data_IF_331000213850
#
_entry.id   IF_331000213850
#
_cell.length_a   1.000
_cell.length_b   1.000
_cell.length_c   1.000
_cell.angle_alpha   90.00
_cell.angle_beta   90.00
_cell.angle_gamma   90.00
#
_symmetry.space_group_name_H-M   'P 1'
#
loop_
_entity.id
_entity.type
_entity.pdbx_description
1 polymer ?
#
# COMPACT_ATOMS: atom_id res chain seq x y z
N UNK A 1 -13.52 -49.91 56.21
CA UNK A 1 -13.64 -50.15 54.75
C UNK A 1 -13.52 -48.49 53.80
N UNK A 2 -13.88 -47.62 55.12
CA UNK A 2 -13.74 -46.05 54.72
C UNK A 2 -12.15 -45.74 54.47
N UNK A 3 -11.12 -46.03 55.82
CA UNK A 3 -9.53 -46.18 55.05
C UNK A 3 -9.12 -46.40 53.97
N UNK A 4 -9.84 -47.45 53.87
CA UNK A 4 -8.76 -47.79 52.43
C UNK A 4 -9.52 -47.33 51.50
N UNK A 5 -10.84 -46.59 50.98
CA UNK A 5 -11.27 -45.58 50.14
C UNK A 5 -10.26 -44.59 49.76
N UNK A 6 -10.02 -43.82 51.16
CA UNK A 6 -8.83 -42.73 51.49
C UNK A 6 -8.06 -42.97 50.90
N UNK A 7 -7.15 -44.12 51.11
CA UNK A 7 -5.30 -44.37 50.43
C UNK A 7 -5.96 -44.54 49.07
N UNK A 8 -6.81 -45.22 48.36
CA UNK A 8 -7.15 -45.30 47.17
C UNK A 8 -6.81 -43.98 46.46
N UNK A 9 -7.74 -43.11 46.92
CA UNK A 9 -8.23 -41.64 46.21
C UNK A 9 -6.74 -40.93 46.75
N UNK A 10 -5.95 -40.66 47.66
CA UNK A 10 -4.79 -40.40 47.70
C UNK A 10 -3.86 -41.15 47.13
N UNK A 11 -3.79 -42.05 46.34
CA UNK A 11 -2.74 -42.74 46.02
C UNK A 11 -3.40 -41.79 44.43
N UNK A 12 -4.35 -42.06 43.85
CA UNK A 12 -5.35 -41.57 42.95
C UNK A 12 -4.34 -40.24 42.44
N UNK A 13 -4.52 -39.51 43.43
CA UNK A 13 -4.23 -37.92 43.38
C UNK A 13 -2.82 -37.75 43.38
N UNK A 14 -2.01 -38.93 43.66
CA UNK A 14 -0.42 -38.87 43.74
C UNK A 14 0.00 -39.31 42.38
N UNK A 15 -0.97 -39.74 41.60
CA UNK A 15 -0.66 -40.45 40.26
C UNK A 15 -0.65 -39.63 39.37
N UNK A 16 -1.63 -38.63 39.27
CA UNK A 16 -1.94 -37.42 38.60
C UNK A 16 -1.35 -36.30 38.33
N UNK A 17 0.34 -36.20 39.12
CA UNK A 17 1.12 -35.26 39.52
C UNK A 17 2.47 -35.37 38.86
N UNK A 18 2.01 -36.55 38.03
CA UNK A 18 3.13 -37.08 36.96
C UNK A 18 3.07 -37.21 35.03
N UNK A 19 2.62 -36.02 34.97
CA UNK A 19 2.44 -35.89 33.62
C UNK A 19 3.56 -35.03 32.99
N UNK A 20 4.95 -35.29 32.91
CA UNK A 20 5.63 -34.29 32.63
C UNK A 20 5.41 -34.02 30.82
N UNK A 21 4.84 -32.72 30.83
CA UNK A 21 4.68 -32.52 29.24
C UNK A 21 6.17 -33.07 28.73
N UNK A 22 6.43 -33.04 27.04
CA UNK A 22 7.34 -32.94 26.78
C UNK A 22 7.31 -31.63 25.96
N UNK A 23 8.35 -31.21 25.82
CA UNK A 23 8.76 -30.09 24.48
C UNK A 23 8.06 -30.54 23.09
N UNK A 24 7.05 -29.69 22.59
CA UNK A 24 6.76 -30.04 21.51
C UNK A 24 6.67 -28.40 20.57
N UNK A 25 7.42 -28.94 19.61
CA UNK A 25 7.82 -28.19 18.29
C UNK A 25 6.41 -28.31 17.02
N UNK A 26 5.84 -27.37 16.90
CA UNK A 26 4.63 -27.04 16.11
C UNK A 26 4.79 -26.61 14.84
N UNK A 27 5.37 -27.53 13.61
CA UNK A 27 6.03 -27.06 12.51
C UNK A 27 4.36 -26.54 11.83
N UNK A 28 4.96 -25.89 10.36
CA UNK A 28 3.97 -24.98 9.48
C UNK A 28 3.88 -25.62 9.05
N UNK A 29 3.99 -26.80 8.63
CA UNK A 29 3.13 -28.12 7.86
C UNK A 29 2.15 -28.47 9.13
N UNK A 30 1.87 -28.35 9.88
CA UNK A 30 0.83 -29.06 11.05
C UNK A 30 1.56 -30.39 11.65
N UNK A 31 3.04 -30.68 11.70
CA UNK A 31 3.51 -31.60 11.89
C UNK A 31 4.10 -31.62 13.50
N UNK A 32 4.06 -32.75 14.28
CA UNK A 32 4.48 -32.48 15.50
C UNK A 32 5.80 -32.87 15.62
N UNK A 33 6.55 -32.00 16.01
CA UNK A 33 8.22 -32.99 16.98
C UNK A 33 8.06 -32.76 18.76
N UNK A 34 7.92 -34.03 19.13
CA UNK A 34 8.17 -34.06 20.48
C UNK A 34 9.59 -34.72 20.93
N UNK A 35 10.24 -33.51 21.59
CA UNK A 35 11.73 -33.34 21.25
C UNK A 35 11.77 -32.84 23.28
N UNK A 36 13.38 -32.63 23.23
CA UNK A 36 13.69 -31.75 24.47
C UNK A 36 14.65 -30.97 23.69
N UNK A 37 14.10 -29.34 24.03
CA UNK A 37 14.68 -28.25 23.05
C UNK A 37 16.15 -28.05 24.60
N UNK A 38 16.88 -27.86 23.27
CA UNK A 38 18.66 -27.11 24.27
C UNK A 38 18.98 -25.94 24.15
N UNK A 39 18.52 -25.31 22.61
CA UNK A 39 19.30 -24.22 22.33
C UNK A 39 17.83 -23.74 21.63
N UNK A 40 17.44 -22.02 22.26
CA UNK A 40 16.37 -21.84 20.93
C UNK A 40 17.43 -20.11 20.16
N UNK A 41 18.37 -20.57 19.66
CA UNK A 41 19.03 -19.74 18.92
C UNK A 41 18.58 -18.41 18.03
N UNK A 42 19.33 -17.82 17.64
CA UNK A 42 18.38 -16.65 16.75
C UNK A 42 17.57 -17.06 15.60
N UNK A 43 18.11 -17.97 14.75
CA UNK A 43 18.02 -18.25 13.59
C UNK A 43 17.36 -19.96 13.58
N UNK A 44 17.97 -20.79 14.31
CA UNK A 44 17.66 -22.44 14.51
C UNK A 44 17.29 -22.45 15.90
N UNK A 45 16.84 -23.58 16.32
CA UNK A 45 16.29 -24.35 17.51
C UNK A 45 16.67 -25.95 17.48
N UNK A 46 17.69 -25.78 18.56
CA UNK A 46 18.41 -27.01 18.69
C UNK A 46 17.58 -27.80 19.39
N UNK A 47 17.87 -29.07 19.36
CA UNK A 47 16.73 -30.00 19.88
C UNK A 47 16.97 -31.80 20.48
N UNK A 48 16.59 -32.40 20.73
CA UNK A 48 17.18 -34.12 20.69
C UNK A 48 15.76 -35.01 20.74
N UNK A 49 15.33 -36.03 20.22
CA UNK A 49 14.78 -36.57 19.73
C UNK A 49 14.69 -38.01 20.69
N UNK A 50 13.59 -38.48 21.82
CA UNK A 50 13.93 -39.24 22.85
C UNK A 50 14.19 -40.74 22.15
N UNK A 51 14.08 -41.22 20.96
CA UNK A 51 14.46 -42.40 20.59
C UNK A 51 15.40 -42.15 19.60
N UNK A 52 16.40 -41.51 19.93
CA UNK A 52 17.80 -41.39 19.52
C UNK A 52 19.23 -40.98 20.47
N UNK A 53 20.31 -40.96 20.31
CA UNK A 53 21.34 -40.88 21.67
C UNK A 53 21.08 -39.03 22.15
N UNK A 54 21.35 -39.06 23.07
CA UNK A 54 21.31 -38.07 23.74
C UNK A 54 22.44 -36.84 23.32
N UNK A 55 23.85 -36.99 22.63
CA UNK A 55 24.73 -36.69 22.24
C UNK A 55 24.47 -36.24 20.40
N UNK A 56 23.07 -36.39 20.12
CA UNK A 56 22.80 -36.00 18.56
C UNK A 56 22.04 -35.09 18.88
N UNK A 57 22.44 -34.25 18.58
CA UNK A 57 21.60 -32.97 18.30
C UNK A 57 21.46 -32.54 16.62
N UNK A 58 19.84 -32.15 16.99
CA UNK A 58 19.01 -31.90 15.06
C UNK A 58 19.06 -30.62 15.61
N UNK A 59 18.72 -29.52 14.21
CA UNK A 59 18.32 -28.29 14.49
C UNK A 59 17.75 -28.55 12.90
N UNK A 60 16.64 -27.01 13.70
CA UNK A 60 15.42 -27.08 12.52
C UNK A 60 15.63 -25.54 12.65
N UNK A 61 14.65 -24.93 11.21
CA UNK A 61 15.26 -23.95 10.90
C UNK A 61 13.88 -22.78 11.91
N UNK A 62 13.60 -21.89 12.49
CA UNK A 62 12.40 -21.17 13.00
C UNK A 62 11.30 -20.58 11.99
N UNK A 63 11.52 -20.49 10.68
CA UNK A 63 10.93 -20.29 9.31
C UNK A 63 10.16 -21.82 9.03
N UNK A 64 10.23 -22.54 9.73
CA UNK A 64 10.11 -24.17 9.18
C UNK A 64 8.87 -24.04 10.22
N UNK A 65 9.34 -23.34 11.71
CA UNK A 65 8.04 -23.37 12.86
C UNK A 65 7.31 -22.55 13.06
N UNK A 66 5.78 -23.21 13.79
CA UNK A 66 4.62 -22.12 13.91
C UNK A 66 4.57 -21.81 15.43
N UNK A 67 5.10 -22.69 16.18
CA UNK A 67 5.48 -22.45 17.42
C UNK A 67 6.16 -23.41 18.62
N UNK A 68 6.69 -23.28 19.15
CA UNK A 68 7.24 -24.46 19.90
C UNK A 68 6.53 -23.94 21.06
N UNK A 69 6.08 -25.53 22.30
CA UNK A 69 5.41 -25.52 23.17
C UNK A 69 5.92 -26.25 24.41
N UNK A 70 6.85 -25.43 25.72
CA UNK A 70 7.66 -26.29 26.56
C UNK A 70 6.73 -26.91 27.67
N UNK A 71 7.67 -28.02 28.15
CA UNK A 71 7.53 -28.73 29.34
C UNK A 71 6.43 -27.94 30.22
N UNK A 72 6.68 -26.75 30.49
CA UNK A 72 6.24 -25.96 31.81
C UNK A 72 4.84 -25.31 31.14
N UNK A 73 4.25 -25.49 29.93
CA UNK A 73 3.30 -24.89 28.82
C UNK A 73 3.64 -23.28 28.35
N UNK A 74 4.76 -23.20 28.71
CA UNK A 74 5.35 -21.72 28.20
C UNK A 74 5.32 -21.77 26.60
N UNK A 75 4.19 -21.00 25.73
CA UNK A 75 4.37 -21.12 24.14
C UNK A 75 4.85 -19.99 23.73
N UNK A 76 5.86 -20.15 22.86
CA UNK A 76 7.02 -19.55 22.18
C UNK A 76 6.61 -19.38 20.62
N UNK A 77 6.36 -18.26 19.87
CA UNK A 77 5.84 -17.81 18.65
C UNK A 77 7.13 -17.15 17.84
N UNK A 78 7.22 -17.42 16.98
CA UNK A 78 8.68 -17.19 15.69
C UNK A 78 7.59 -16.52 14.47
N UNK A 79 7.88 -14.95 14.40
CA UNK A 79 7.85 -14.14 13.72
C UNK A 79 8.56 -13.74 12.73
N UNK A 80 8.06 -13.73 11.10
CA UNK A 80 8.81 -12.84 10.41
C UNK A 80 9.28 -11.59 10.45
N UNK A 81 10.57 -11.74 10.93
CA UNK A 81 11.15 -9.92 10.38
C UNK A 81 11.13 -9.14 10.24
N UNK A 82 10.62 -9.39 8.35
CA UNK A 82 9.89 -8.71 7.70
C UNK A 82 8.50 -7.45 8.05
N UNK A 83 7.63 -9.17 8.35
CA UNK A 83 6.17 -8.43 8.83
C UNK A 83 6.24 -8.37 10.35
N UNK A 84 7.12 -8.24 10.90
CA UNK A 84 7.11 -7.48 12.59
C UNK A 84 6.72 -6.68 12.73
N UNK A 85 5.50 -5.81 13.22
CA UNK A 85 5.40 -4.51 13.62
C UNK A 85 6.24 -4.03 14.31
N UNK A 86 7.17 -4.95 15.37
CA UNK A 86 7.99 -4.35 16.37
C UNK A 86 9.12 -3.97 16.04
N UNK A 87 9.56 -4.62 15.27
CA UNK A 87 10.73 -4.21 14.12
C UNK A 87 10.95 -2.88 13.91
N UNK A 88 9.86 -1.63 13.53
CA UNK A 88 9.38 -0.72 12.75
C UNK A 88 9.13 -0.13 13.93
N UNK A 89 8.73 -0.06 15.59
CA UNK A 89 7.93 0.57 16.35
C UNK A 89 8.88 2.07 16.13
N UNK A 90 9.96 2.46 15.79
CA UNK A 90 10.94 4.23 15.62
C UNK A 90 10.28 4.38 14.08
N UNK A 91 9.75 3.88 13.34
CA UNK A 91 9.76 4.52 12.20
C UNK A 91 7.84 4.97 12.25
N UNK A 92 8.29 6.43 11.69
CA UNK A 92 6.91 7.36 11.17
C UNK A 92 6.17 6.79 10.43
N UNK A 93 4.41 6.71 11.07
CA UNK A 93 3.58 6.14 10.47
C UNK A 93 3.02 6.78 9.14
N UNK A 94 2.59 8.08 9.23
CA UNK A 94 2.25 8.99 8.80
C UNK A 94 3.03 9.84 7.83
N UNK A 95 2.82 10.35 6.63
CA UNK A 95 3.27 10.90 5.65
C UNK A 95 2.37 12.08 5.07
N UNK A 96 2.81 13.22 5.16
CA UNK A 96 2.15 14.25 4.24
C UNK A 96 2.78 14.48 3.10
N UNK A 97 2.33 14.26 1.75
CA UNK A 97 2.73 14.81 0.69
C UNK A 97 2.16 15.50 -0.25
N UNK A 98 3.30 16.49 -0.48
CA UNK A 98 2.62 17.25 -2.42
C UNK A 98 2.86 16.86 -3.55
N UNK A 99 2.32 16.76 -4.46
CA UNK A 99 3.16 16.23 -5.85
C UNK A 99 3.72 17.38 -6.42
N UNK A 100 5.23 17.14 -6.49
CA UNK A 100 5.79 18.50 -6.75
C UNK A 100 5.98 19.36 -8.72
N UNK A 101 5.01 18.24 -8.96
CA UNK A 101 5.08 19.03 -10.49
C UNK A 101 3.16 19.18 -10.86
N UNK A 102 2.69 19.04 -9.70
CA UNK A 102 1.19 19.53 -9.92
C UNK A 102 1.21 21.16 -10.82
N UNK A 103 1.66 21.71 -10.00
CA UNK A 103 1.32 23.19 -9.73
C UNK A 103 2.05 23.58 -11.23
N UNK A 104 2.55 22.85 -12.06
CA UNK A 104 2.79 23.27 -13.38
C UNK A 104 1.72 22.64 -14.47
N UNK A 105 1.05 21.79 -13.87
CA UNK A 105 -0.30 21.05 -14.53
C UNK A 105 -1.18 21.83 -14.10
N UNK A 106 -1.30 22.80 -13.87
CA UNK A 106 -2.81 23.94 -13.34
C UNK A 106 -3.52 23.14 -11.74
N UNK A 107 -2.62 22.42 -10.95
CA UNK A 107 -3.44 21.96 -9.42
C UNK A 107 -2.34 22.20 -8.42
N UNK A 108 -3.12 22.52 -7.09
CA UNK A 108 -2.08 21.94 -6.22
C UNK A 108 -2.37 20.97 -5.12
N UNK A 109 -1.78 19.85 -5.45
CA UNK A 109 -2.05 18.32 -5.15
C UNK A 109 -1.55 17.72 -3.42
N UNK A 110 -1.91 17.51 -2.61
CA UNK A 110 -1.79 17.23 -1.50
C UNK A 110 -2.39 15.74 -1.38
N UNK A 111 -1.05 14.98 -0.54
CA UNK A 111 -1.38 13.35 -0.27
C UNK A 111 -1.52 12.86 1.01
N UNK A 112 -2.08 12.54 1.90
CA UNK A 112 -2.17 12.17 3.19
C UNK A 112 -1.48 10.30 2.86
N UNK A 113 -0.38 9.74 3.49
CA UNK A 113 -0.53 8.27 3.60
C UNK A 113 -0.45 8.06 4.98
N UNK A 114 -0.81 6.53 5.52
CA UNK A 114 -0.29 6.00 6.82
C UNK A 114 -0.30 4.60 6.58
N UNK A 115 0.50 4.22 7.06
CA UNK A 115 0.77 2.47 7.15
C UNK A 115 0.45 1.79 8.47
N UNK A 116 -0.46 1.11 7.55
CA UNK A 116 -1.42 -0.06 8.67
C UNK A 116 -0.53 -1.21 9.26
N UNK A 117 0.21 -1.72 8.39
CA UNK A 117 1.39 -2.37 8.57
C UNK A 117 2.31 -2.97 7.64
N UNK A 118 3.58 -3.25 8.46
CA UNK A 118 4.71 -3.94 6.82
C UNK A 118 3.93 -4.56 6.15
N UNK A 119 5.04 -3.40 4.87
CA UNK A 119 4.30 -4.18 3.20
C UNK A 119 2.82 -3.61 3.08
N UNK A 120 1.84 -2.58 3.70
CA UNK A 120 0.74 -1.92 3.90
C UNK A 120 0.34 -0.72 4.09
N UNK A 121 -0.22 0.25 3.52
CA UNK A 121 -0.36 1.30 3.77
C UNK A 121 -1.84 1.85 2.97
N UNK A 122 -2.15 3.09 3.45
CA UNK A 122 -3.66 3.65 2.70
C UNK A 122 -2.92 5.21 2.48
N UNK A 123 -3.40 5.46 1.58
CA UNK A 123 -2.98 6.68 0.99
C UNK A 123 -4.52 7.42 0.42
N UNK A 124 -4.99 8.53 0.60
CA UNK A 124 -6.10 9.80 0.49
C UNK A 124 -5.31 10.87 -0.10
N UNK A 125 -5.82 11.29 -1.57
CA UNK A 125 -5.38 12.73 -1.88
C UNK A 125 -6.18 13.82 -2.08
N UNK A 126 -5.83 14.53 -2.23
CA UNK A 126 -6.96 15.73 -2.61
C UNK A 126 -6.11 16.69 -3.61
N UNK A 127 -6.58 17.31 -4.97
CA UNK A 127 -6.21 18.11 -6.31
C UNK A 127 -6.97 19.48 -5.67
N UNK A 128 -6.23 20.33 -5.80
CA UNK A 128 -7.30 21.75 -5.77
C UNK A 128 -6.66 22.56 -7.56
N UNK A 129 -8.06 22.21 -7.97
CA UNK A 129 -8.17 22.70 -9.54
C UNK A 129 -7.81 24.25 -9.73
N UNK A 130 -7.05 24.58 -10.46
CA UNK A 130 -6.90 26.41 -10.39
C UNK A 130 -6.12 26.79 -9.69
N UNK A 131 -5.26 25.82 -8.43
CA UNK A 131 -4.23 26.55 -7.72
C UNK A 131 -2.99 26.17 -8.32
N UNK A 132 -2.39 26.79 -9.48
CA UNK A 132 -1.44 26.51 -10.39
C UNK A 132 -1.25 27.25 -11.66
N UNK A 133 -0.09 26.85 -13.14
CA UNK A 133 -0.04 27.61 -13.77
C UNK A 133 -1.41 27.43 -14.88
N UNK A 134 -1.80 28.84 -15.84
CA UNK A 134 -3.07 28.32 -16.53
C UNK A 134 -2.40 28.47 -17.74
N UNK A 135 -2.08 27.39 -18.55
CA UNK A 135 -0.72 27.35 -19.44
C UNK A 135 -2.05 27.42 -20.77
N UNK A 136 -2.84 27.18 -20.68
CA UNK A 136 -4.10 27.13 -21.92
C UNK A 136 -5.16 27.79 -21.80
N UNK A 137 -5.11 29.12 -20.89
CA UNK A 137 -6.19 30.08 -20.40
C UNK A 137 -7.93 29.58 -20.46
N UNK A 138 -7.81 28.13 -19.65
CA UNK A 138 -8.81 27.77 -19.76
C UNK A 138 -9.54 28.16 -18.44
N UNK A 139 -8.56 28.94 -17.29
CA UNK A 139 -9.15 29.20 -16.17
C UNK A 139 -9.92 28.56 -15.72
N UNK A 140 -9.26 27.17 -15.29
CA UNK A 140 -9.95 26.30 -14.80
C UNK A 140 -10.22 26.34 -13.22
N UNK A 141 -11.09 25.79 -12.39
CA UNK A 141 -11.48 25.78 -10.99
C UNK A 141 -12.51 24.71 -10.79
N UNK A 142 -12.18 24.09 -9.37
CA UNK A 142 -12.39 22.53 -8.82
C UNK A 142 -11.65 21.89 -7.95
N UNK A 143 -11.99 20.84 -7.91
CA UNK A 143 -11.12 19.76 -6.71
C UNK A 143 -11.55 18.49 -7.50
N UNK A 144 -10.41 17.29 -7.03
CA UNK A 144 -10.72 15.82 -7.60
C UNK A 144 -9.75 15.70 -6.14
N UNK A 145 -10.65 14.17 -5.54
CA UNK A 145 -10.00 13.40 -4.65
C UNK A 145 -9.75 11.80 -5.32
N UNK A 146 -8.39 11.47 -4.64
CA UNK A 146 -8.23 10.05 -4.79
C UNK A 146 -8.04 9.25 -3.86
N UNK A 147 -8.00 7.88 -3.81
CA UNK A 147 -7.77 7.03 -2.77
C UNK A 147 -7.50 5.66 -3.20
N UNK A 148 -6.38 4.78 -2.05
CA UNK A 148 -5.53 3.44 -2.57
C UNK A 148 -4.82 3.08 -1.97
N UNK A 149 -4.96 1.74 -1.29
CA UNK A 149 -4.52 0.85 -0.61
C UNK A 149 -2.90 0.30 -1.44
N UNK A 150 -2.12 0.59 -1.04
CA UNK A 150 -0.90 0.40 -1.17
C UNK A 150 -0.36 -1.07 -0.63
N UNK A 151 0.02 -2.11 -1.72
CA UNK A 151 1.13 -3.09 -1.61
C UNK A 151 2.40 -2.93 -1.55
N UNK A 152 3.34 -3.07 -0.70
CA UNK A 152 4.44 -2.87 -0.61
C UNK A 152 5.13 -4.32 -1.45
N UNK A 153 6.01 -4.10 -2.60
CA UNK A 153 6.40 -5.72 -3.02
C UNK A 153 7.45 -6.61 -2.17
N UNK A 154 7.44 -7.31 -1.54
CA UNK A 154 8.49 -8.09 -0.78
C UNK A 154 9.87 -8.25 -1.60
N UNK A 155 10.61 -8.27 -0.92
CA UNK A 155 12.25 -8.43 -2.00
C UNK A 155 12.05 -10.09 -2.63
N UNK A 156 13.04 -9.92 -3.81
CA UNK A 156 13.02 -11.10 -5.05
C UNK A 156 13.78 -12.34 -4.17
N UNK A 157 14.55 -12.25 -3.08
CA UNK A 157 15.00 -13.39 -2.75
C UNK A 157 15.30 -12.57 -1.41
N UNK A 158 14.70 -13.81 -0.06
CA UNK A 158 15.01 -14.30 1.18
C UNK A 158 16.41 -14.32 1.66
N UNK A 159 16.98 -13.36 2.41
CA UNK A 159 18.20 -13.48 2.89
C UNK A 159 17.41 -13.30 4.54
N UNK A 160 18.49 -13.70 5.15
CA UNK A 160 17.91 -14.25 6.40
C UNK A 160 18.29 -12.67 7.48
N UNK A 161 17.54 -12.37 8.05
CA UNK A 161 17.43 -10.82 8.89
C UNK A 161 16.88 -10.18 7.94
N UNK A 162 16.99 -10.18 7.05
CA UNK A 162 15.92 -9.12 5.75
C UNK A 162 14.92 -8.07 6.61
N UNK A 163 14.83 -7.19 6.36
CA UNK A 163 14.02 -6.45 6.67
C UNK A 163 13.79 -5.08 5.96
N UNK A 164 12.21 -4.37 5.77
CA UNK A 164 12.11 -3.22 5.40
C UNK A 164 13.30 -2.38 5.79
N UNK A 165 14.07 -0.85 5.21
CA UNK A 165 14.49 -0.16 5.69
C UNK A 165 13.84 0.81 6.87
N UNK A 166 12.44 0.85 6.07
CA UNK A 166 11.46 2.02 6.56
C UNK A 166 10.33 1.18 5.76
N UNK A 167 8.86 1.23 7.17
CA UNK A 167 7.96 0.53 6.80
C UNK A 167 6.72 1.30 4.90
N UNK A 168 7.15 2.30 5.32
CA UNK A 168 7.08 3.42 3.84
C UNK A 168 7.67 3.26 2.65
N UNK A 169 8.89 2.72 2.54
CA UNK A 169 9.73 2.08 1.76
C UNK A 169 9.72 0.94 1.08
N UNK A 170 9.63 1.44 -0.34
CA UNK A 170 10.12 0.05 -1.48
C UNK A 170 9.02 0.63 -3.04
N UNK A 171 9.20 -0.57 -3.69
CA UNK A 171 7.94 -0.71 -4.85
C UNK A 171 6.77 -1.10 -4.75
N UNK A 172 5.57 -0.67 -4.78
CA UNK A 172 4.16 -1.05 -4.44
C UNK A 172 3.21 -0.98 -5.99
N UNK A 173 2.60 -1.74 -5.60
CA UNK A 173 1.38 -1.27 -6.53
C UNK A 173 -0.32 -0.91 -5.69
N UNK A 174 -0.89 -0.15 -6.38
CA UNK A 174 -2.10 0.31 -5.38
C UNK A 174 -3.18 0.68 -6.22
N UNK A 175 -3.86 -0.63 -6.17
CA UNK A 175 -5.36 0.08 -6.68
C UNK A 175 -6.18 1.14 -6.23
N UNK A 176 -6.52 1.81 -6.76
CA UNK A 176 -6.74 3.58 -6.74
C UNK A 176 -7.99 3.97 -7.43
N UNK A 177 -8.76 4.49 -6.80
CA UNK A 177 -9.79 5.52 -7.16
C UNK A 177 -9.50 6.67 -7.10
N UNK A 178 -10.40 7.87 -8.19
CA UNK A 178 -10.15 8.95 -8.35
C UNK A 178 -11.65 9.64 -8.91
N UNK A 179 -11.83 10.58 -8.56
CA UNK A 179 -12.85 11.27 -8.66
C UNK A 179 -12.77 13.19 -8.78
N UNK A 180 -13.38 13.88 -9.85
CA UNK A 180 -13.03 15.22 -10.36
C UNK A 180 -14.20 15.79 -10.40
N UNK A 181 -14.62 16.82 -10.10
CA UNK A 181 -15.26 17.34 -10.56
C UNK A 181 -14.36 19.09 -10.97
N UNK A 182 -14.82 19.85 -11.66
CA UNK A 182 -13.97 21.35 -12.13
C UNK A 182 -14.93 22.01 -13.25
N UNK A 183 -14.69 22.99 -13.53
CA UNK A 183 -15.37 23.94 -14.42
C UNK A 183 -13.98 24.67 -15.21
N UNK A 184 -14.28 24.43 -17.09
CA UNK A 184 -13.41 24.97 -17.66
C UNK A 184 -13.96 25.70 -18.69
N UNK A 185 -13.18 27.06 -19.02
CA UNK A 185 -13.60 27.30 -20.14
C UNK A 185 -12.94 26.47 -21.68
N UNK A 186 -13.51 26.64 -22.64
CA UNK A 186 -12.92 25.80 -24.06
C UNK A 186 -13.67 27.01 -25.09
N UNK A 187 -12.51 26.76 -26.22
CA UNK A 187 -13.35 27.39 -27.29
C UNK A 187 -14.25 26.98 -27.78
N UNK A 188 -15.55 27.06 -28.57
CA UNK A 188 -16.73 26.92 -28.87
C UNK A 188 -15.99 26.57 -30.57
N UNK A 189 -15.52 26.19 -31.20
CA UNK A 189 -15.41 26.54 -32.56
C UNK A 189 -16.54 26.54 -33.47
N UNK A 190 -17.81 25.74 -33.21
CA UNK A 190 -19.31 25.84 -33.74
C UNK A 190 -18.93 27.19 -34.47
N UNK A 191 -18.59 28.19 -33.68
CA UNK A 191 -18.85 29.71 -33.62
C UNK A 191 -17.66 30.07 -34.89
N UNK A 192 -16.17 29.56 -35.00
CA UNK A 192 -15.31 29.85 -35.73
C UNK A 192 -15.97 30.10 -37.51
N UNK A 193 -15.82 31.24 -37.87
CA UNK A 193 -16.26 31.74 -39.33
C UNK A 193 -15.63 32.21 -40.28
N UNK A 194 -15.61 32.61 -41.72
CA UNK A 194 -15.05 32.97 -42.29
C UNK A 194 -16.01 33.51 -43.11
N UNK A 195 -15.94 34.76 -43.61
CA UNK A 195 -17.09 35.07 -44.89
C UNK A 195 -16.47 36.60 -45.57
N UNK A 196 -16.75 37.06 -46.88
CA UNK A 196 -16.66 38.31 -47.53
C UNK A 196 -17.93 39.23 -46.83
N UNK A 197 -17.54 40.51 -46.22
CA UNK A 197 -18.67 41.27 -45.89
C UNK A 197 -19.18 42.28 -47.31
N UNK A 198 -20.37 42.61 -47.56
CA UNK A 198 -20.73 43.40 -48.43
C UNK A 198 -19.90 44.56 -49.28
N UNK A 199 -18.62 44.59 -48.93
CA UNK A 199 -17.13 45.45 -49.12
C UNK A 199 -16.43 44.76 -49.68
N UNK A 200 -16.59 43.17 -49.58
CA UNK A 200 -15.27 42.41 -50.37
C UNK A 200 -14.08 42.22 -49.18
N UNK A 201 -14.34 42.57 -47.55
CA UNK A 201 -13.52 42.08 -46.86
C UNK A 201 -13.41 40.99 -46.35
N UNK A 202 -12.30 40.25 -45.94
CA UNK A 202 -12.35 39.41 -45.15
C UNK A 202 -12.62 39.60 -43.94
N UNK A 203 -13.49 38.93 -43.36
CA UNK A 203 -14.13 38.86 -41.82
C UNK A 203 -13.79 37.64 -41.22
N UNK A 204 -12.90 37.18 -40.49
CA UNK A 204 -12.72 35.98 -39.23
C UNK A 204 -13.56 36.27 -37.97
N UNK A 205 -14.20 35.31 -37.88
CA UNK A 205 -14.76 35.54 -36.61
C UNK A 205 -14.40 34.39 -35.69
N UNK A 206 -14.08 34.93 -34.28
CA UNK A 206 -13.08 34.18 -33.66
C UNK A 206 -13.99 33.07 -33.07
N UNK A 207 -13.54 32.05 -31.95
CA UNK A 207 -14.43 30.75 -31.65
C UNK A 207 -15.23 31.50 -30.28
N UNK A 208 -16.42 31.58 -30.03
CA UNK A 208 -16.52 31.85 -28.64
C UNK A 208 -15.85 31.15 -27.63
N UNK A 209 -15.31 31.91 -26.52
CA UNK A 209 -14.98 31.27 -24.99
C UNK A 209 -16.07 30.75 -24.63
N UNK A 210 -16.46 29.04 -23.90
CA UNK A 210 -17.46 29.06 -23.48
C UNK A 210 -17.33 28.20 -22.23
N UNK A 211 -17.62 28.20 -21.51
CA UNK A 211 -17.94 27.03 -20.24
C UNK A 211 -18.27 26.05 -19.89
N UNK A 212 -17.47 24.91 -19.51
CA UNK A 212 -18.25 23.70 -19.16
C UNK A 212 -18.07 23.13 -17.65
N UNK A 213 -18.65 22.05 -17.22
CA UNK A 213 -18.67 21.64 -15.59
C UNK A 213 -18.23 19.84 -16.42
N UNK A 214 -17.28 19.83 -15.72
CA UNK A 214 -16.51 18.28 -16.05
C UNK A 214 -16.73 17.54 -15.02
N UNK A 215 -17.65 16.29 -14.84
CA UNK A 215 -17.35 15.31 -13.77
C UNK A 215 -16.37 14.06 -14.13
N UNK A 216 -15.23 13.81 -13.12
CA UNK A 216 -14.51 12.49 -14.26
C UNK A 216 -14.12 11.45 -12.81
N UNK A 217 -14.48 10.32 -12.98
CA UNK A 217 -14.26 9.35 -12.14
C UNK A 217 -13.10 8.44 -13.11
N UNK A 218 -12.37 7.70 -12.25
CA UNK A 218 -11.15 6.26 -12.66
C UNK A 218 -11.18 5.48 -11.57
N UNK A 219 -10.81 4.67 -12.31
CA UNK A 219 -10.08 2.70 -11.44
C UNK A 219 -8.68 2.59 -11.80
N UNK A 220 -7.48 3.02 -11.17
CA UNK A 220 -6.50 2.58 -11.64
C UNK A 220 -5.29 1.81 -11.14
N UNK A 221 -4.91 0.98 -11.49
CA UNK A 221 -3.58 -0.03 -10.60
C UNK A 221 -2.53 1.21 -10.89
N UNK A 222 -1.92 2.12 -9.68
CA UNK A 222 -0.67 2.70 -9.84
C UNK A 222 0.24 1.96 -9.54
N UNK A 223 1.55 1.73 -9.89
CA UNK A 223 2.65 1.01 -9.81
C UNK A 223 3.68 2.32 -9.41
N UNK A 224 3.95 1.81 -8.19
CA UNK A 224 5.57 3.03 -7.72
C UNK A 224 6.24 2.80 -6.88
N UNK A 225 7.54 3.56 -6.73
CA UNK A 225 8.52 3.50 -6.10
C UNK A 225 8.75 5.00 -4.41
N UNK A 226 8.52 3.99 -3.91
CA UNK A 226 9.18 5.07 -2.72
C UNK A 226 10.18 4.94 -1.89
N UNK A 227 10.93 5.98 -1.66
CA UNK A 227 12.01 6.20 -1.05
C UNK A 227 11.96 6.97 0.24
N UNK A 228 12.51 6.53 1.10
CA UNK A 228 11.98 7.42 2.56
C UNK A 228 13.74 7.62 3.32
N UNK A 229 14.11 8.47 3.44
CA UNK A 229 15.42 9.38 3.89
C UNK A 229 15.09 9.48 5.65
N UNK A 230 16.41 8.70 6.29
CA UNK A 230 16.65 9.52 7.81
C UNK A 230 14.89 9.58 8.77
N UNK A 231 13.68 8.67 8.29
CA UNK A 231 12.69 9.03 8.70
C UNK A 231 12.26 9.70 9.08
N UNK A 232 12.56 11.50 8.21
CA UNK A 232 12.14 12.50 7.94
C UNK A 232 10.79 12.60 7.21
N UNK A 233 11.87 12.14 5.75
CA UNK A 233 11.14 12.69 4.45
C UNK A 233 11.10 11.36 3.87
N UNK A 234 10.84 11.36 2.24
CA UNK A 234 10.49 10.36 1.31
C UNK A 234 10.19 11.30 0.15
N UNK A 235 10.26 10.69 -1.07
CA UNK A 235 9.70 10.69 -2.43
C UNK A 235 9.53 9.66 -2.82
N UNK A 236 8.10 9.97 -3.49
CA UNK A 236 7.66 8.63 -4.17
C UNK A 236 7.26 9.17 -5.71
N UNK A 237 7.64 8.37 -6.31
CA UNK A 237 7.42 8.06 -7.73
C UNK A 237 6.47 7.11 -8.50
N UNK A 238 5.16 7.42 -9.21
CA UNK A 238 4.41 6.65 -9.60
C UNK A 238 3.75 7.19 -10.44
N UNK A 239 3.32 5.46 -12.08
CA UNK A 239 2.44 5.73 -12.68
C UNK A 239 1.80 4.39 -12.80
N UNK A 240 0.16 5.06 -13.44
CA UNK A 240 -0.77 4.55 -13.12
C UNK A 240 -1.17 4.47 -14.68
N UNK A 241 -2.33 3.00 -14.55
CA UNK A 241 -3.17 2.87 -15.63
C UNK A 241 -4.32 2.19 -15.41
N UNK A 242 -5.56 2.54 -16.11
CA UNK A 242 -6.88 1.80 -15.95
C UNK A 242 -7.45 2.45 -16.31
N UNK A 243 -8.90 2.49 -16.11
CA UNK A 243 -10.56 2.65 -17.06
C UNK A 243 -10.91 4.18 -16.55
N UNK A 244 -11.85 5.20 -16.93
CA UNK A 244 -12.36 6.04 -16.52
C UNK A 244 -13.32 6.90 -17.68
N UNK A 245 -14.20 7.96 -17.07
CA UNK A 245 -15.25 8.46 -17.62
C UNK A 245 -15.05 9.85 -17.47
N UNK A 246 -15.82 10.23 -18.23
CA UNK A 246 -15.59 12.03 -18.50
C UNK A 246 -16.96 12.46 -18.77
N UNK A 247 -17.54 13.63 -18.44
CA UNK A 247 -18.68 14.08 -19.10
C UNK A 247 -18.34 15.20 -19.67
N UNK A 248 -17.10 15.38 -20.06
CA UNK A 248 -16.47 16.64 -20.84
C UNK A 248 -16.44 16.05 -22.51
N UNK A 249 -17.14 17.11 -23.45
CA UNK A 249 -17.06 16.37 -24.49
C UNK A 249 -16.23 16.95 -25.75
N UNK A 250 -15.04 17.18 -25.08
CA UNK A 250 -13.91 17.04 -26.03
C UNK A 250 -13.44 16.12 -25.73
N UNK A 251 -13.49 15.04 -24.80
CA UNK A 251 -12.67 13.60 -24.65
C UNK A 251 -13.40 12.53 -25.37
N UNK A 252 -14.74 13.09 -26.38
CA UNK A 252 -14.95 11.98 -27.06
C UNK A 252 -14.22 11.75 -28.42
N UNK A 253 -13.51 12.89 -28.29
CA UNK A 253 -12.20 12.12 -29.82
C UNK A 253 -10.68 12.37 -29.18
N UNK A 254 -10.55 13.00 -28.35
CA UNK A 254 -9.37 13.46 -27.75
C UNK A 254 -8.97 13.22 -26.18
N UNK A 255 -7.41 12.60 -26.10
CA UNK A 255 -7.27 12.09 -24.75
C UNK A 255 -7.50 13.62 -23.80
N UNK A 256 -8.62 13.50 -22.64
CA UNK A 256 -8.83 14.73 -21.64
C UNK A 256 -8.14 14.25 -20.71
N UNK A 257 -7.15 15.55 -20.21
CA UNK A 257 -6.15 15.94 -19.23
C UNK A 257 -7.03 16.41 -18.23
N UNK A 258 -7.21 15.98 -16.77
CA UNK A 258 -8.24 16.28 -15.86
C UNK A 258 -7.86 16.41 -14.66
N UNK A 259 -6.36 17.15 -14.81
CA UNK A 259 -5.38 17.36 -13.54
C UNK A 259 -5.07 16.31 -12.11
N UNK A 260 -5.40 15.24 -12.52
CA UNK A 260 -5.20 14.42 -11.16
C UNK A 260 -4.41 13.03 -12.22
N UNK A 261 -5.14 13.58 -13.62
CA UNK A 261 -5.53 12.05 -14.20
C UNK A 261 -5.86 12.31 -15.63
N UNK A 262 -5.18 11.56 -17.10
CA UNK A 262 -5.99 11.63 -18.51
C UNK A 262 -6.59 10.40 -18.69
N UNK A 263 -7.49 10.98 -19.33
CA UNK A 263 -8.09 10.17 -20.07
C UNK A 263 -8.29 9.77 -21.15
N UNK A 264 -8.40 8.13 -22.13
CA UNK A 264 -7.83 8.14 -23.16
C UNK A 264 -9.62 8.43 -23.73
N UNK A 265 -10.07 8.69 -25.16
CA UNK A 265 -11.37 8.96 -25.72
C UNK A 265 -11.83 7.56 -25.87
N UNK A 266 -13.35 7.67 -25.55
CA UNK A 266 -14.78 7.33 -25.17
C UNK A 266 -14.61 6.10 -25.76
N UNK A 267 -14.42 5.42 -26.71
CA UNK A 267 -14.09 4.48 -27.76
C UNK A 267 -13.31 3.36 -27.08
N UNK A 268 -12.10 3.79 -26.05
CA UNK A 268 -11.23 3.58 -25.76
C UNK A 268 -10.97 3.96 -23.94
N UNK A 269 -12.12 3.84 -23.25
CA UNK A 269 -11.50 4.90 -22.10
C UNK A 269 -10.66 4.21 -21.14
N UNK A 270 -9.32 4.01 -21.40
CA UNK A 270 -8.11 4.26 -20.87
C UNK A 270 -7.94 5.43 -19.98
N UNK A 271 -7.54 4.98 -18.71
CA UNK A 271 -6.76 6.45 -17.91
C UNK A 271 -5.13 6.18 -17.53
N UNK A 272 -4.68 7.01 -17.17
CA UNK A 272 -3.41 7.23 -17.45
C UNK A 272 -3.24 8.26 -16.57
N UNK A 273 -2.26 8.17 -15.08
CA UNK A 273 -1.87 8.94 -13.86
C UNK A 273 -0.30 8.75 -14.35
N UNK A 274 0.61 10.32 -13.45
CA UNK A 274 1.98 9.58 -13.35
C UNK A 274 2.37 11.11 -12.56
N UNK A 275 3.18 10.89 -11.50
CA UNK A 275 3.50 12.04 -10.45
C UNK A 275 4.71 11.87 -9.50
N UNK A 276 5.33 13.04 -9.24
CA UNK A 276 6.28 12.96 -8.22
C UNK A 276 5.76 13.66 -6.83
N UNK A 277 5.83 12.61 -5.74
CA UNK A 277 5.32 13.20 -4.48
C UNK A 277 6.53 13.52 -3.36
N UNK A 278 6.76 14.71 -3.05
CA UNK A 278 7.62 14.80 -1.97
C UNK A 278 7.08 14.48 -0.54
N UNK A 279 7.19 13.92 0.59
CA UNK A 279 6.56 14.00 1.64
C UNK A 279 7.62 14.16 2.76
N UNK A 280 6.43 14.66 3.98
CA UNK A 280 7.05 14.89 5.08
C UNK A 280 6.52 13.68 6.38
N UNK A 281 7.20 12.98 7.02
CA UNK A 281 7.10 11.96 7.93
C UNK A 281 6.89 12.14 9.20
N UNK A 282 5.47 12.41 10.09
CA UNK A 282 5.29 12.27 11.11
C UNK A 282 4.63 10.86 12.01
N UNK A 283 5.14 10.94 12.96
CA UNK A 283 4.36 9.61 14.13
C UNK A 283 2.77 9.19 13.61
#
# INVERSE_FOLDING_TARGET
MNYLRLIISILFVAIAVQLNAQDVILKKNNELINCKIKEVGLDEIKYILPDHPADLLFSIDKDNIDKIVLENGMEMVFKKAMTDPENYKENKKNALKIDFLSPITGNTTFAYERSLKPGRSIEGTLGIIGLGANIDDNNAGGAFVKFGIKFIKDPDYYLRGMRYAHILKGSYIKPEFAFGAFSRNYYDWRYESSYYDQWGNWIYVEPKKSRETVVSGTLQLVFGKQWVFDNVFLVDMHAGIGYGFSTSSNDYYDAGYHYGYTIAPTEFPMSFSSGIKIGYLFK
#
